data_IF_060198687826
#
_entry.id   IF_060198687826
#
_cell.length_a   1.000
_cell.length_b   1.000
_cell.length_c   1.000
_cell.angle_alpha   90.00
_cell.angle_beta   90.00
_cell.angle_gamma   90.00
#
_symmetry.space_group_name_H-M   'P 1'
#
loop_
_entity.id
_entity.type
_entity.pdbx_description
1 polymer ?
#
# COMPACT_ATOMS: atom_id res chain seq x y z
N UNK A 1 -6.12 4.31 -6.49
CA UNK A 1 -5.57 3.20 -7.67
C UNK A 1 -4.66 3.45 -8.90
N UNK A 2 -4.03 3.05 -9.72
CA UNK A 2 -3.06 3.06 -10.92
C UNK A 2 -3.28 1.65 -11.10
N UNK A 3 -2.82 2.17 -12.99
CA UNK A 3 -2.13 2.35 -13.52
C UNK A 3 -3.16 4.36 -13.76
N UNK A 4 -2.69 5.29 -14.02
CA UNK A 4 -3.44 6.32 -14.66
C UNK A 4 -3.03 6.41 -16.26
N UNK A 5 -3.86 6.84 -17.10
CA UNK A 5 -3.53 7.12 -18.48
C UNK A 5 -2.83 8.42 -18.62
N UNK A 6 -2.07 8.73 -19.14
CA UNK A 6 -0.95 10.07 -18.88
C UNK A 6 -1.30 10.54 -20.36
N UNK A 7 -1.56 12.10 -20.67
CA UNK A 7 -1.50 12.31 -22.00
C UNK A 7 0.06 12.95 -22.38
N UNK A 8 0.17 12.53 -23.68
CA UNK A 8 1.13 12.92 -23.91
C UNK A 8 2.83 11.76 -23.41
N UNK A 9 1.93 10.63 -22.81
CA UNK A 9 3.36 9.86 -22.28
C UNK A 9 3.12 8.36 -22.27
N UNK A 10 1.57 7.72 -22.11
CA UNK A 10 1.35 6.24 -22.08
C UNK A 10 0.50 6.22 -23.09
N UNK A 11 -0.52 7.71 -23.66
CA UNK A 11 -1.81 7.84 -24.53
C UNK A 11 -1.73 9.35 -25.37
N UNK A 12 -2.04 9.61 -26.41
CA UNK A 12 -2.12 10.77 -27.07
C UNK A 12 -3.01 11.70 -25.72
N UNK A 13 -4.23 11.41 -25.67
CA UNK A 13 -5.16 12.14 -24.85
C UNK A 13 -5.70 10.99 -23.84
N UNK A 14 -5.46 11.44 -22.27
CA UNK A 14 -5.76 10.58 -20.99
C UNK A 14 -6.21 11.35 -20.30
N UNK A 15 -6.47 10.85 -18.96
CA UNK A 15 -7.18 11.31 -17.57
C UNK A 15 -6.26 12.09 -17.05
N UNK A 16 -4.69 12.25 -17.00
CA UNK A 16 -4.36 13.44 -16.40
C UNK A 16 -3.14 13.88 -17.05
N UNK A 17 -2.71 14.90 -16.76
CA UNK A 17 -2.00 16.12 -17.48
C UNK A 17 -0.46 14.97 -17.12
N UNK A 18 0.73 14.81 -17.52
CA UNK A 18 2.06 14.33 -17.48
C UNK A 18 2.59 15.65 -15.72
N UNK A 19 2.25 16.64 -16.05
CA UNK A 19 3.27 17.72 -14.79
C UNK A 19 2.34 17.11 -13.72
N UNK A 20 0.99 17.04 -14.14
CA UNK A 20 0.41 16.95 -12.19
C UNK A 20 0.47 15.50 -11.84
N UNK A 21 0.44 14.62 -12.76
CA UNK A 21 0.90 13.02 -12.60
C UNK A 21 2.20 13.18 -11.46
N UNK A 22 3.60 13.76 -12.26
CA UNK A 22 4.85 14.15 -11.84
C UNK A 22 4.77 14.75 -10.33
N UNK A 23 4.10 15.68 -10.14
CA UNK A 23 3.76 16.54 -8.87
C UNK A 23 2.87 15.88 -8.05
N UNK A 24 2.30 14.73 -8.00
CA UNK A 24 1.71 13.85 -7.22
C UNK A 24 2.32 12.08 -7.46
N UNK A 25 3.44 11.79 -7.81
CA UNK A 25 3.93 10.64 -8.33
C UNK A 25 4.00 10.34 -6.52
N UNK A 26 4.79 10.85 -5.47
CA UNK A 26 5.23 10.08 -4.82
C UNK A 26 4.16 9.72 -3.61
N UNK A 27 2.99 10.81 -3.88
CA UNK A 27 2.10 10.83 -2.51
C UNK A 27 1.55 9.29 -3.30
N UNK A 28 1.03 9.29 -4.41
CA UNK A 28 0.08 7.62 -5.09
C UNK A 28 0.96 7.05 -4.82
N UNK A 29 1.48 6.78 -5.11
CA UNK A 29 2.59 5.41 -4.38
C UNK A 29 2.60 5.54 -3.33
N UNK A 30 2.41 6.45 -2.58
CA UNK A 30 2.51 5.99 -0.98
C UNK A 30 0.61 5.70 -0.65
N UNK A 31 -0.17 6.07 -1.87
CA UNK A 31 -1.49 5.68 -1.75
C UNK A 31 -1.39 3.86 -2.11
N UNK A 32 -0.77 3.53 -3.21
CA UNK A 32 -0.97 2.09 -3.20
C UNK A 32 0.05 1.65 -2.21
N UNK A 33 0.77 1.98 -1.71
CA UNK A 33 1.34 1.37 -0.67
C UNK A 33 0.66 0.64 -0.09
N UNK A 34 -0.56 1.45 0.89
CA UNK A 34 -1.42 0.55 2.08
C UNK A 34 -2.48 -0.52 1.74
N UNK A 35 -2.43 -0.75 0.07
CA UNK A 35 -3.34 -2.26 -0.03
C UNK A 35 -2.56 -3.13 0.38
N UNK A 36 -1.41 -3.66 0.54
CA UNK A 36 -0.99 -4.77 1.16
C UNK A 36 -1.57 -4.76 2.42
N UNK A 37 -1.49 -4.06 3.10
CA UNK A 37 -1.79 -3.62 4.84
C UNK A 37 -3.04 -3.91 5.12
N UNK A 38 -3.93 -3.03 4.01
CA UNK A 38 -5.59 -3.21 4.56
C UNK A 38 -5.66 -4.65 4.18
N UNK A 39 -5.20 -5.44 3.38
CA UNK A 39 -5.72 -7.31 2.83
C UNK A 39 -5.21 -7.40 4.14
N UNK A 40 -3.96 -7.73 4.77
CA UNK A 40 -4.09 -8.01 5.85
C UNK A 40 -4.42 -7.80 6.77
N UNK A 41 -4.80 -6.73 7.20
CA UNK A 41 -5.85 -6.78 8.16
C UNK A 41 -7.17 -7.47 8.23
N UNK A 42 -7.66 -7.41 7.23
CA UNK A 42 -8.63 -7.60 6.57
C UNK A 42 -9.20 -9.21 6.82
N UNK A 43 -7.89 -9.94 6.39
CA UNK A 43 -7.61 -11.49 6.93
C UNK A 43 -7.25 -11.86 8.39
N UNK A 44 -6.60 -10.70 8.78
CA UNK A 44 -5.84 -10.87 10.86
C UNK A 44 -7.26 -10.93 11.15
N UNK A 45 -8.11 -9.73 10.89
CA UNK A 45 -9.42 -9.69 11.69
C UNK A 45 -10.66 -10.75 11.37
N UNK A 46 -10.61 -11.34 10.49
CA UNK A 46 -11.32 -12.87 9.89
C UNK A 46 -10.67 -13.58 10.65
N UNK A 47 -9.68 -13.83 10.96
CA UNK A 47 -8.87 -15.18 11.28
C UNK A 47 -8.48 -15.31 13.07
N UNK A 48 -8.25 -13.94 13.37
CA UNK A 48 -7.98 -14.25 14.83
C UNK A 48 -8.76 -13.65 15.66
N UNK A 49 -9.30 -14.25 16.58
CA UNK A 49 -10.62 -14.01 17.77
C UNK A 49 -10.41 -12.53 18.54
N UNK A 50 -9.21 -12.87 19.24
CA UNK A 50 -8.31 -11.03 19.96
C UNK A 50 -7.31 -10.97 19.23
N UNK A 51 -7.48 -10.00 18.22
CA UNK A 51 -6.15 -9.10 17.32
C UNK A 51 -5.26 -8.62 18.06
N UNK A 52 -5.70 -7.95 19.78
CA UNK A 52 -5.00 -7.41 20.78
C UNK A 52 -4.20 -8.13 20.89
N UNK A 53 -4.29 -8.90 22.04
CA UNK A 53 -3.81 -9.86 22.36
C UNK A 53 -2.42 -10.94 21.28
N UNK A 54 -2.74 -11.14 20.25
CA UNK A 54 -1.83 -11.60 19.21
C UNK A 54 -0.65 -10.50 18.76
N UNK A 55 -1.15 -9.23 18.45
CA UNK A 55 -0.08 -8.19 17.98
C UNK A 55 0.48 -7.80 19.02
N UNK A 56 0.29 -7.90 20.64
CA UNK A 56 1.09 -7.51 21.77
C UNK A 56 2.35 -8.78 21.34
N UNK A 57 1.80 -10.14 21.66
CA UNK A 57 3.04 -11.30 21.43
C UNK A 57 3.59 -11.40 20.02
N UNK A 58 3.19 -11.01 19.12
CA UNK A 58 3.94 -10.81 17.91
C UNK A 58 5.51 -9.68 18.37
N UNK A 59 4.96 -8.34 18.86
CA UNK A 59 5.77 -7.14 19.11
C UNK A 59 6.76 -8.24 20.28
N UNK A 60 6.18 -8.81 21.05
CA UNK A 60 7.47 -9.47 22.23
C UNK A 60 8.44 -10.19 21.59
N UNK A 61 7.91 -11.29 20.89
CA UNK A 61 8.74 -12.39 19.86
C UNK A 61 9.85 -11.64 19.47
N UNK A 62 9.41 -10.35 18.79
CA UNK A 62 10.43 -9.72 18.35
C UNK A 62 11.63 -10.65 17.27
N UNK A 63 10.66 -11.53 16.52
CA UNK A 63 11.20 -12.31 15.33
C UNK A 63 11.83 -11.07 14.27
N UNK A 64 13.21 -11.05 13.82
CA UNK A 64 13.71 -10.03 12.90
C UNK A 64 12.88 -11.27 11.76
N UNK A 65 12.23 -10.40 10.49
CA UNK A 65 11.81 -10.55 9.37
C UNK A 65 13.33 -10.60 8.21
N UNK A 66 14.15 -9.89 8.74
CA UNK A 66 15.46 -10.26 7.81
C UNK A 66 16.53 -10.44 8.42
N UNK A 67 17.66 -11.35 8.15
CA UNK A 67 18.72 -11.89 9.03
C UNK A 67 19.71 -10.55 9.07
N UNK A 68 20.11 -9.86 9.52
CA UNK A 68 21.10 -8.74 9.67
C UNK A 68 22.70 -9.18 9.23
#
# INVERSE_FOLDING_TARGET
>A
CLPADITGVSCETGEVDASVFDRYRKPLYKEASYKPYVIAAMIFLSKVKNPQEILEKLEETHKDRQLK
#
